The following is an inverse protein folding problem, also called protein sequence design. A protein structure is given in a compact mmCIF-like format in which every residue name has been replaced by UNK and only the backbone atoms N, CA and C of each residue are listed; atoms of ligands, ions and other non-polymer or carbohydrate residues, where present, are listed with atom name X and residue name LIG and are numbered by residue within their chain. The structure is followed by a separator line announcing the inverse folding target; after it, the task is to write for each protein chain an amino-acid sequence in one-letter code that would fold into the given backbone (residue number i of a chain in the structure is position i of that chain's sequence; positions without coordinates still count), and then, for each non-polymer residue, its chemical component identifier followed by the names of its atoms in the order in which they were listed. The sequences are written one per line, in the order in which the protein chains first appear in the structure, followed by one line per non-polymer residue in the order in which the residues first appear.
data_IF_318935718366
#
_entry.id   IF_318935718366
#
_cell.length_a   1.000
_cell.length_b   1.000
_cell.length_c   1.000
_cell.angle_alpha   90.00
_cell.angle_beta   90.00
_cell.angle_gamma   90.00
#
_symmetry.space_group_name_H-M   'P 1'
#
loop_
_entity.id
_entity.type
_entity.pdbx_description
1 polymer ?
#
# COMPACT_ATOMS: atom_id res chain seq x y z
N UNK A 1 19.75 17.90 10.84
CA UNK A 1 19.53 16.48 11.11
C UNK A 1 19.51 15.29 10.22
N UNK A 2 20.38 14.72 9.94
CA UNK A 2 20.42 13.87 8.81
C UNK A 2 19.51 12.71 8.97
N UNK A 3 18.91 12.57 7.72
CA UNK A 3 17.60 12.11 7.39
C UNK A 3 17.16 10.98 7.52
N UNK A 4 18.04 10.23 8.16
CA UNK A 4 18.03 9.18 8.76
C UNK A 4 16.97 9.02 10.03
N UNK A 5 18.31 10.64 10.78
CA UNK A 5 17.19 10.51 12.19
C UNK A 5 16.07 10.80 12.04
N UNK A 6 15.59 11.90 11.07
CA UNK A 6 14.44 12.09 10.97
C UNK A 6 13.23 11.34 10.47
N UNK A 7 13.68 10.50 9.65
CA UNK A 7 12.85 9.42 9.45
C UNK A 7 12.62 8.00 10.63
N UNK A 8 13.48 8.15 11.31
CA UNK A 8 13.56 7.45 13.12
C UNK A 8 12.46 7.56 13.60
N UNK A 9 12.66 9.20 13.58
CA UNK A 9 11.14 9.59 14.07
C UNK A 9 10.61 9.62 13.78
N UNK A 10 9.66 9.34 12.58
CA UNK A 10 8.50 9.76 11.58
C UNK A 10 8.35 8.02 11.83
N UNK A 11 9.02 6.77 12.16
CA UNK A 11 8.43 5.81 12.18
C UNK A 11 7.98 5.74 13.77
N UNK A 12 8.92 5.88 14.71
CA UNK A 12 8.80 5.86 15.81
C UNK A 12 7.26 6.43 16.29
N UNK A 13 6.66 7.87 16.02
CA UNK A 13 5.12 8.27 16.29
C UNK A 13 4.64 7.56 15.62
N UNK A 14 4.37 6.92 14.11
CA UNK A 14 3.64 6.14 13.35
C UNK A 14 3.00 5.04 14.21
N UNK A 15 3.98 4.12 14.57
CA UNK A 15 4.23 3.14 15.95
C UNK A 15 3.44 3.17 16.77
N UNK A 16 3.66 4.78 17.54
CA UNK A 16 3.00 4.66 18.52
C UNK A 16 1.79 5.18 18.88
N UNK A 17 0.86 5.85 17.50
CA UNK A 17 -0.51 6.41 17.39
C UNK A 17 -0.88 4.95 17.18
N UNK A 18 -0.32 4.08 16.05
CA UNK A 18 -1.13 2.31 16.12
C UNK A 18 -1.14 1.62 17.46
N UNK A 19 -0.34 2.05 18.60
CA UNK A 19 -0.06 1.58 19.94
C UNK A 19 -1.40 2.05 20.77
N UNK A 20 -1.27 3.20 20.51
CA UNK A 20 -2.94 4.20 21.43
C UNK A 20 -3.97 3.51 20.69
N UNK A 21 -4.10 3.66 19.91
CA UNK A 21 -5.34 3.19 18.46
C UNK A 21 -5.83 1.56 18.93
N UNK A 22 -4.82 0.92 18.79
CA UNK A 22 -4.67 -0.49 19.35
C UNK A 22 -5.13 -0.51 20.95
N UNK A 23 -4.76 -0.20 21.88
CA UNK A 23 -5.54 0.55 23.34
C UNK A 23 -6.52 0.29 23.89
N UNK A 24 -7.08 1.85 22.97
CA UNK A 24 -8.41 1.71 22.14
C UNK A 24 -9.26 0.98 21.82
N UNK A 25 -8.56 -0.05 21.00
CA UNK A 25 -9.63 -0.95 20.65
C UNK A 25 -10.13 -0.25 19.02
N UNK A 26 -8.92 0.45 18.39
CA UNK A 26 -9.42 1.09 17.15
C UNK A 26 -8.40 0.63 15.88
N UNK A 27 -8.89 0.24 15.21
CA UNK A 27 -8.23 -0.20 14.04
C UNK A 27 -7.23 0.47 13.36
N UNK A 28 -6.31 0.54 13.10
CA UNK A 28 -5.15 1.60 12.79
C UNK A 28 -4.10 1.07 12.39
N UNK A 29 -3.64 0.91 11.31
CA UNK A 29 -2.53 0.23 10.15
C UNK A 29 -1.85 1.37 9.43
N UNK A 30 -0.26 0.95 9.55
CA UNK A 30 0.79 1.95 8.62
C UNK A 30 -0.16 1.50 7.31
N UNK A 31 0.43 2.38 6.10
CA UNK A 31 0.55 1.90 5.14
C UNK A 31 1.89 2.55 4.73
N UNK A 32 2.03 2.55 3.05
CA UNK A 32 3.22 3.12 1.96
C UNK A 32 4.43 2.60 2.43
N UNK A 33 5.21 3.35 2.42
CA UNK A 33 6.62 3.34 2.87
C UNK A 33 7.31 2.70 4.26
N UNK A 34 6.69 3.53 5.37
CA UNK A 34 6.64 3.41 6.60
C UNK A 34 6.39 1.85 7.06
N UNK A 35 5.41 1.36 6.41
CA UNK A 35 4.68 0.07 6.90
C UNK A 35 5.65 -0.94 5.96
N UNK A 36 6.06 -0.71 4.78
CA UNK A 36 7.30 -1.92 4.31
C UNK A 36 8.38 -1.69 4.76
N UNK A 37 8.68 -0.72 5.82
CA UNK A 37 10.10 -0.53 6.89
C UNK A 37 9.89 -1.22 7.87
N UNK A 38 8.47 -0.97 8.44
CA UNK A 38 8.07 -2.52 9.37
C UNK A 38 8.22 -3.37 9.49
N UNK A 39 7.70 -4.12 7.84
CA UNK A 39 7.77 -5.33 7.31
C UNK A 39 9.16 -5.86 6.92
N UNK A 40 10.22 -4.61 6.92
CA UNK A 40 11.88 -5.31 6.11
C UNK A 40 12.56 -4.70 6.98
N UNK A 41 12.98 -5.18 8.55
CA UNK A 41 13.54 -4.25 9.12
C UNK A 41 14.99 -4.92 9.07
N UNK A 42 15.46 -5.95 7.97
CA UNK A 42 16.72 -6.68 7.60
C UNK A 42 17.25 -5.87 6.94
N UNK A 43 16.31 -4.91 5.71
CA UNK A 43 16.90 -4.22 4.45
C UNK A 43 17.30 -2.82 4.86
N UNK A 44 18.27 -2.53 4.49
CA UNK A 44 18.67 -1.02 4.29
C UNK A 44 17.31 0.39 4.30
N UNK A 45 17.18 0.91 5.59
CA UNK A 45 16.35 2.10 5.40
C UNK A 45 16.47 3.05 3.78
N UNK A 46 14.67 3.03 3.46
CA UNK A 46 15.15 3.79 2.13
C UNK A 46 15.51 4.92 2.65
N UNK A 47 15.78 5.85 1.67
CA UNK A 47 16.04 7.58 1.78
C UNK A 47 14.89 8.30 1.32
N UNK A 48 14.27 8.98 2.27
CA UNK A 48 12.85 9.45 2.30
C UNK A 48 13.25 10.63 3.19
N UNK A 49 12.51 11.75 2.25
CA UNK A 49 12.10 13.02 2.77
C UNK A 49 11.04 13.34 2.87
N UNK A 50 9.72 12.68 3.51
CA UNK A 50 8.27 12.99 3.16
C UNK A 50 8.69 13.38 5.01
N UNK A 51 7.18 13.71 5.14
CA UNK A 51 6.64 14.13 6.32
C UNK A 51 5.23 13.69 6.78
N UNK A 52 4.73 12.53 6.02
CA UNK A 52 3.78 12.40 5.54
C UNK A 52 3.62 10.57 6.26
N UNK A 53 2.27 10.57 7.36
CA UNK A 53 2.00 9.29 7.82
C UNK A 53 0.84 9.12 7.19
N UNK A 54 0.86 7.88 6.27
CA UNK A 54 -0.16 7.34 5.89
C UNK A 54 -0.55 6.14 6.98
N UNK A 55 -2.32 5.89 6.95
CA UNK A 55 -2.72 4.82 7.49
C UNK A 55 -3.78 4.27 6.59
N UNK A 56 -4.48 3.33 7.34
CA UNK A 56 -6.07 2.26 7.29
C UNK A 56 -6.51 2.06 8.19
N UNK A 57 -7.48 2.74 8.52
CA UNK A 57 -8.58 2.58 9.57
C UNK A 57 -9.66 1.53 9.08
N UNK A 58 -10.88 1.09 9.99
CA UNK A 58 -12.42 1.19 9.60
C UNK A 58 -13.36 2.14 9.94
N UNK A 59 -14.24 2.16 8.91
CA UNK A 59 -15.32 3.16 8.81
C UNK A 59 -15.99 2.88 10.55
N UNK A 60 -15.58 1.82 10.86
CA UNK A 60 -16.81 1.44 11.95
C UNK A 60 -15.94 2.10 12.91
N UNK A 61 -14.51 2.25 13.25
CA UNK A 61 -14.22 3.10 14.56
C UNK A 61 -13.92 4.75 13.90
N UNK A 62 -13.99 4.86 12.45
CA UNK A 62 -13.92 6.62 12.40
C UNK A 62 -14.12 7.68 13.49
N UNK A 63 -15.12 7.73 13.82
CA UNK A 63 -15.21 8.54 14.82
C UNK A 63 -13.90 8.78 16.22
N UNK A 64 -14.20 7.56 17.15
CA UNK A 64 -12.88 7.13 17.75
C UNK A 64 -11.61 7.38 17.29
N UNK A 65 -10.93 7.23 16.20
CA UNK A 65 -9.99 7.24 15.24
C UNK A 65 -9.57 8.94 15.09
N UNK A 66 -10.76 9.70 14.96
CA UNK A 66 -11.02 11.35 14.90
C UNK A 66 -10.44 11.71 15.96
N UNK A 67 -11.24 11.74 17.10
CA UNK A 67 -11.01 12.15 18.66
C UNK A 67 -9.70 11.88 18.71
N UNK A 68 -8.82 10.40 18.88
CA UNK A 68 -7.72 10.00 19.38
C UNK A 68 -6.77 11.09 18.54
N UNK A 69 -6.90 11.37 17.03
CA UNK A 69 -5.82 11.65 16.48
C UNK A 69 -5.80 13.39 16.78
N UNK A 70 -7.10 14.03 16.94
CA UNK A 70 -6.99 15.39 17.29
C UNK A 70 -6.78 15.27 18.90
N UNK A 71 -6.67 14.84 19.59
CA UNK A 71 -6.16 14.43 21.28
C UNK A 71 -4.33 14.34 21.22
N UNK A 72 -4.02 13.82 19.86
CA UNK A 72 -2.56 13.93 19.72
C UNK A 72 -2.05 15.22 19.36
N UNK A 73 -3.02 16.33 19.36
CA UNK A 73 -2.48 17.51 18.40
C UNK A 73 -2.59 17.79 16.92
N UNK A 74 -3.11 16.59 16.41
CA UNK A 74 -3.34 16.73 14.61
C UNK A 74 -4.97 17.21 14.36
N UNK A 75 -5.26 18.66 13.76
CA UNK A 75 -6.25 18.98 13.54
C UNK A 75 -7.06 18.64 12.17
N UNK A 76 -7.89 17.71 12.22
CA UNK A 76 -8.76 17.26 10.71
C UNK A 76 -9.01 18.52 9.97
N UNK A 77 -8.63 18.37 8.69
CA UNK A 77 -9.21 19.15 8.04
C UNK A 77 -10.60 18.68 7.80
N UNK A 78 -11.48 20.06 7.81
CA UNK A 78 -12.71 20.14 8.06
C UNK A 78 -13.28 19.68 6.62
N UNK A 79 -12.68 20.42 5.56
CA UNK A 79 -13.34 20.64 4.17
C UNK A 79 -13.22 19.50 4.08
N UNK A 80 -11.69 18.96 3.71
CA UNK A 80 -11.81 17.87 2.68
C UNK A 80 -12.56 16.35 3.77
N UNK A 81 -12.22 16.60 5.36
CA UNK A 81 -13.26 15.17 5.73
C UNK A 81 -14.57 15.07 5.68
N UNK A 82 -14.98 16.67 5.51
CA UNK A 82 -17.09 16.66 4.73
C UNK A 82 -16.88 15.94 3.74
N UNK A 83 -15.68 15.93 2.87
CA UNK A 83 -16.31 15.85 1.43
C UNK A 83 -15.99 14.40 1.15
N UNK A 84 -14.84 14.19 1.77
CA UNK A 84 -14.22 12.56 1.39
C UNK A 84 -14.04 11.65 2.77
N UNK A 85 -14.48 11.96 3.74
CA UNK A 85 -14.31 11.56 4.98
C UNK A 85 -15.34 10.14 4.83
N UNK A 86 -16.41 9.63 4.34
CA UNK A 86 -16.72 7.98 4.14
C UNK A 86 -15.21 7.21 3.67
N UNK A 87 -14.17 7.64 2.77
CA UNK A 87 -13.03 7.16 2.05
C UNK A 87 -11.74 7.53 2.81
N UNK A 88 -11.38 8.41 3.00
CA UNK A 88 -9.85 8.89 3.67
C UNK A 88 -10.49 10.24 4.30
N UNK A 89 -9.18 10.48 5.49
CA UNK A 89 -9.35 11.36 6.15
C UNK A 89 -7.78 12.16 6.49
N UNK A 90 -8.00 13.44 6.09
CA UNK A 90 -6.91 14.12 6.50
C UNK A 90 -6.40 14.81 7.83
N UNK A 91 -5.21 14.98 8.50
CA UNK A 91 -5.08 16.21 9.63
C UNK A 91 -3.78 16.54 9.64
N UNK A 92 -3.14 17.52 10.09
CA UNK A 92 -2.11 18.33 10.00
C UNK A 92 -1.60 18.50 11.36
N UNK A 93 -0.73 18.48 11.62
CA UNK A 93 -0.04 19.20 12.87
C UNK A 93 0.72 20.43 12.71
N UNK A 94 -0.13 21.21 13.28
CA UNK A 94 0.42 22.53 13.10
C UNK A 94 2.01 23.31 13.84
N UNK A 95 2.01 22.18 14.83
CA UNK A 95 3.42 22.51 15.87
C UNK A 95 4.44 21.95 15.22
N UNK A 96 4.69 20.67 14.64
CA UNK A 96 5.32 20.14 13.61
C UNK A 96 5.51 20.28 12.24
N UNK A 97 4.42 20.02 12.07
CA UNK A 97 4.31 20.43 10.49
C UNK A 97 4.31 19.00 9.35
N UNK A 98 3.85 17.96 10.51
CA UNK A 98 3.40 16.28 10.23
C UNK A 98 1.80 16.40 9.79
N UNK A 99 1.32 15.55 8.23
CA UNK A 99 0.39 15.30 8.30
C UNK A 99 0.16 13.92 8.16
N UNK A 100 -1.11 13.32 8.59
CA UNK A 100 -1.67 12.21 8.45
C UNK A 100 -2.88 11.98 7.13
N UNK A 101 -2.44 10.83 7.01
CA UNK A 101 -3.91 10.15 5.79
C UNK A 101 -4.45 9.22 5.90
N UNK A 102 -5.26 8.93 6.26
CA UNK A 102 -5.74 7.91 6.55
C UNK A 102 -7.10 7.03 5.70
N UNK A 103 -6.74 6.18 4.96
CA UNK A 103 -7.50 5.47 4.15
C UNK A 103 -8.64 4.49 4.95
N UNK A 104 -10.12 4.50 4.53
CA UNK A 104 -11.08 4.05 5.30
C UNK A 104 -11.44 2.77 4.36
N UNK A 105 -11.63 1.47 4.90
CA UNK A 105 -11.90 0.25 4.48
C UNK A 105 -10.95 -0.17 3.38
N UNK A 106 -11.02 1.14 2.13
CA UNK A 106 -10.46 0.96 1.07
C UNK A 106 -9.14 1.46 0.32
N UNK A 107 -8.78 1.44 -0.58
CA UNK A 107 -7.47 1.91 -1.12
C UNK A 107 -8.32 2.41 -2.73
N UNK A 108 -8.10 3.98 -2.77
CA UNK A 108 -8.56 4.46 -3.75
C UNK A 108 -8.24 4.80 -4.53
N UNK A 109 -7.45 4.94 -5.10
CA UNK A 109 -6.26 5.29 -6.66
C UNK A 109 -6.91 5.01 -7.87
N UNK A 110 -5.57 4.41 -8.39
CA UNK A 110 -5.88 4.09 -9.95
C UNK A 110 -6.77 2.71 -9.94
N UNK A 111 -7.00 2.46 -9.32
CA UNK A 111 -8.22 0.65 -8.69
C UNK A 111 -8.45 0.99 -6.91
N UNK A 112 -9.34 0.48 -7.23
CA UNK A 112 -9.86 0.04 -5.74
C UNK A 112 -9.41 -1.30 -4.73
N UNK A 113 -9.06 -0.70 -4.10
CA UNK A 113 -8.38 -2.52 -3.52
C UNK A 113 -9.30 -2.22 -2.06
N UNK A 114 -9.74 -3.61 -1.54
CA UNK A 114 -10.44 -3.63 -0.86
C UNK A 114 -9.69 -4.38 0.39
N UNK A 115 -9.63 -3.68 1.66
CA UNK A 115 -8.55 -4.06 2.46
C UNK A 115 -9.60 -4.50 4.02
N UNK A 116 -10.42 -4.06 4.27
CA UNK A 116 -11.35 -3.84 5.60
C UNK A 116 -11.57 -5.21 6.08
N UNK A 117 -11.28 -6.45 5.44
CA UNK A 117 -11.56 -7.54 6.10
C UNK A 117 -10.52 -8.23 6.65
N UNK A 118 -8.75 -7.63 6.29
CA UNK A 118 -7.40 -7.58 6.25
C UNK A 118 -7.34 -7.09 6.98
N UNK A 119 -7.58 -5.96 7.76
CA UNK A 119 -7.05 -4.68 8.18
C UNK A 119 -6.55 -5.12 9.93
N UNK A 120 -7.11 -6.16 10.47
CA UNK A 120 -6.54 -6.58 11.62
C UNK A 120 -5.77 -7.67 11.69
N UNK A 121 -5.34 -8.46 10.42
CA UNK A 121 -4.56 -9.71 10.47
C UNK A 121 -2.60 -9.32 11.34
N UNK A 122 -2.21 -8.11 10.67
CA UNK A 122 -0.77 -7.51 11.89
C UNK A 122 -1.37 -6.55 12.27
N UNK A 123 -0.40 -6.44 13.42
CA UNK A 123 -0.09 -5.62 14.61
C UNK A 123 0.10 -4.15 13.92
N UNK A 124 0.83 -3.94 12.91
CA UNK A 124 1.59 -2.83 12.72
C UNK A 124 0.85 -1.94 11.57
N UNK A 125 1.14 -3.18 10.44
CA UNK A 125 0.77 -2.49 9.03
C UNK A 125 -0.66 -3.31 8.49
N UNK A 126 -0.90 -2.81 7.38
CA UNK A 126 -1.65 -3.77 6.23
C UNK A 126 -0.99 -5.08 5.73
N UNK A 127 -1.61 -5.64 5.54
CA UNK A 127 -0.78 -7.30 5.32
C UNK A 127 0.27 -7.09 3.85
N UNK A 128 1.24 -7.81 3.85
CA UNK A 128 1.98 -7.50 2.75
C UNK A 128 1.65 -8.09 1.27
N UNK A 129 0.58 -8.46 1.33
CA UNK A 129 0.03 -8.93 -0.49
C UNK A 129 -0.83 -7.62 -0.16
N UNK A 130 -1.60 -6.56 0.06
CA UNK A 130 -2.41 -5.65 0.20
C UNK A 130 -1.39 -4.48 -0.26
N UNK A 131 -0.31 -3.91 0.94
CA UNK A 131 0.89 -3.61 0.42
C UNK A 131 1.65 -3.50 -0.62
N UNK A 132 1.85 -4.67 -1.39
CA UNK A 132 2.31 -5.26 -3.07
C UNK A 132 1.17 -4.83 -3.99
N UNK A 133 -0.01 -5.04 -3.51
CA UNK A 133 -1.05 -4.88 -4.46
C UNK A 133 -1.74 -2.89 -4.20
N UNK A 134 -1.27 -2.55 -3.45
CA UNK A 134 -1.31 -0.67 -3.45
C UNK A 134 -0.09 -0.54 -4.03
N UNK A 135 0.91 -0.65 -4.93
CA UNK A 135 2.15 -0.22 -5.48
C UNK A 135 1.78 -0.87 -6.83
N UNK A 136 1.65 -2.08 -7.14
CA UNK A 136 1.56 -2.23 -8.46
C UNK A 136 0.25 -1.79 -8.99
N UNK A 137 -0.71 -1.56 -8.63
CA UNK A 137 -2.06 -1.13 -8.93
C UNK A 137 -1.70 0.40 -9.98
N UNK A 138 -0.69 1.33 -9.35
CA UNK A 138 0.06 2.39 -9.77
C UNK A 138 0.56 2.34 -11.21
N UNK A 139 -0.31 3.37 -11.95
CA UNK A 139 -0.36 2.91 -13.58
C UNK A 139 1.11 3.79 -13.94
N UNK A 140 0.99 4.80 -13.61
CA UNK A 140 2.79 5.86 -13.66
C UNK A 140 3.67 5.47 -12.42
N UNK A 141 4.06 4.03 -12.63
CA UNK A 141 4.94 2.97 -11.89
C UNK A 141 6.26 4.43 -11.68
N UNK A 142 6.80 4.69 -10.72
CA UNK A 142 7.98 5.60 -10.45
C UNK A 142 8.86 4.31 -9.59
N UNK A 143 10.48 4.79 -9.58
CA UNK A 143 10.98 4.50 -9.24
C UNK A 143 10.93 3.67 -7.41
N UNK A 144 10.59 4.62 -6.84
CA UNK A 144 9.95 4.53 -5.46
C UNK A 144 9.28 3.08 -5.06
N UNK A 145 8.11 3.50 -5.96
CA UNK A 145 7.14 2.47 -6.05
C UNK A 145 7.70 1.03 -6.49
N UNK A 146 8.51 0.95 -7.43
CA UNK A 146 9.06 0.04 -7.50
C UNK A 146 10.05 -0.71 -6.64
N UNK A 147 10.32 0.29 -5.78
CA UNK A 147 11.62 -0.36 -4.81
C UNK A 147 10.59 -0.86 -4.05
N UNK A 148 9.39 -0.04 -3.43
CA UNK A 148 9.09 -0.87 -2.45
C UNK A 148 8.50 -2.23 -3.03
N UNK A 149 7.78 -2.54 -3.99
CA UNK A 149 7.68 -3.75 -4.58
C UNK A 149 8.43 -4.80 -4.55
N UNK A 150 9.72 -4.47 -4.68
CA UNK A 150 11.16 -5.11 -4.48
C UNK A 150 11.71 -5.67 -3.58
N UNK A 151 11.56 -5.08 -2.75
CA UNK A 151 11.78 -5.08 -1.11
C UNK A 151 10.40 -5.70 -0.17
N UNK A 152 9.39 -5.88 -0.83
CA UNK A 152 8.16 -7.01 -0.22
C UNK A 152 8.72 -8.26 -0.70
N UNK A 153 8.91 -8.40 -2.33
CA UNK A 153 9.06 -9.29 -3.00
C UNK A 153 10.07 -10.57 -2.73
N UNK A 154 11.33 -9.57 -2.25
CA UNK A 154 12.60 -10.11 -1.36
C UNK A 154 12.63 -10.68 0.14
N UNK A 155 11.53 -10.20 0.17
CA UNK A 155 10.93 -10.44 2.09
C UNK A 155 10.27 -11.57 2.16
N UNK A 156 8.91 -11.50 1.39
CA UNK A 156 7.62 -12.28 1.84
C UNK A 156 8.07 -14.03 0.42
N UNK A 157 7.43 -14.92 1.13
CA UNK A 157 7.19 -15.77 -0.43
C UNK A 157 5.92 -15.87 -0.37
N UNK A 158 6.12 -16.15 -1.74
CA UNK A 158 4.10 -16.52 -2.53
C UNK A 158 3.18 -17.62 -2.50
N UNK A 159 2.65 -17.44 -1.54
CA UNK A 159 2.12 -19.19 -1.10
C UNK A 159 0.76 -18.90 -1.11
N UNK A 160 0.24 -20.20 -1.56
CA UNK A 160 -1.69 -20.40 -1.11
C UNK A 160 -1.34 -20.42 0.18
N UNK A 161 -1.05 -19.64 1.07
CA UNK A 161 -1.41 -19.48 2.86
C UNK A 161 -2.21 -18.13 3.08
N UNK A 162 -2.76 -18.57 4.55
CA UNK A 162 -2.91 -17.32 5.12
C UNK A 162 -2.19 -17.11 6.10
N UNK A 163 -0.87 -17.41 6.36
CA UNK A 163 -0.10 -16.91 7.33
C UNK A 163 0.37 -15.63 6.73
N UNK A 164 0.73 -15.14 7.70
CA UNK A 164 1.28 -13.52 7.20
C UNK A 164 2.83 -14.10 7.68
N UNK A 165 3.33 -14.71 7.37
CA UNK A 165 4.61 -15.02 7.34
C UNK A 165 4.99 -14.60 5.31
N UNK A 166 3.88 -15.11 4.77
CA UNK A 166 3.61 -14.85 3.29
C UNK A 166 3.15 -14.14 2.59
N UNK A 167 2.67 -13.78 1.46
CA UNK A 167 2.04 -12.91 0.47
C UNK A 167 0.94 -13.87 -0.36
N UNK A 168 0.00 -14.14 0.58
CA UNK A 168 -1.14 -15.03 -0.17
C UNK A 168 -1.82 -14.42 -1.37
N UNK A 169 -1.03 -15.65 -2.12
CA UNK A 169 -1.53 -15.71 -3.70
C UNK A 169 -3.04 -16.00 -4.15
N UNK A 170 -3.80 -16.67 -3.19
CA UNK A 170 -5.08 -16.19 -3.57
C UNK A 170 -5.58 -15.11 -3.62
N UNK A 171 -5.46 -14.41 -2.55
CA UNK A 171 -5.62 -13.09 -3.03
C UNK A 171 -5.75 -12.03 -3.85
N UNK A 172 -4.77 -11.90 -4.51
CA UNK A 172 -3.89 -12.07 -5.89
C UNK A 172 -4.36 -12.38 -7.00
N UNK A 173 -4.78 -14.09 -6.71
CA UNK A 173 -5.02 -14.50 -8.28
C UNK A 173 -6.83 -14.28 -8.04
N UNK A 174 -7.47 -14.36 -7.13
CA UNK A 174 -8.91 -13.72 -7.27
C UNK A 174 -9.16 -12.62 -7.46
N UNK A 175 -8.67 -11.11 -7.46
CA UNK A 175 -8.24 -10.08 -7.75
C UNK A 175 -8.36 -10.03 -9.19
N UNK A 176 -7.15 -10.80 -10.07
CA UNK A 176 -6.92 -10.95 -11.32
C UNK A 176 -7.56 -11.22 -12.23
N UNK A 177 -8.17 -12.64 -11.39
CA UNK A 177 -9.87 -13.18 -12.05
C UNK A 177 -10.61 -12.41 -12.56
N UNK A 178 -11.14 -11.25 -11.18
CA UNK A 178 -12.11 -10.92 -11.25
C UNK A 178 -12.38 -9.32 -12.25
N UNK A 179 -11.00 -8.69 -11.92
CA UNK A 179 -10.98 -7.21 -12.30
C UNK A 179 -9.70 -7.36 -13.57
N UNK A 180 -10.16 -7.41 -15.14
CA UNK A 180 -9.74 -7.02 -15.94
C UNK A 180 -8.80 -5.90 -15.94
N UNK A 181 -9.13 -4.43 -15.10
CA UNK A 181 -8.15 -3.43 -15.16
C UNK A 181 -6.98 -3.74 -14.49
N UNK A 182 -7.58 -4.04 -13.33
CA UNK A 182 -6.45 -4.91 -12.26
C UNK A 182 -5.55 -5.43 -13.01
N UNK A 183 -5.81 -6.84 -13.27
CA UNK A 183 -4.78 -7.55 -13.99
C UNK A 183 -4.06 -6.71 -15.43
N UNK A 184 -4.65 -5.68 -16.04
CA UNK A 184 -3.53 -4.99 -17.02
C UNK A 184 -3.15 -4.32 -16.32
N UNK A 185 -3.27 -3.32 -15.56
CA UNK A 185 -2.11 -2.81 -15.00
C UNK A 185 -0.90 -3.43 -14.15
N UNK A 186 -1.74 -4.64 -13.55
CA UNK A 186 -0.32 -5.51 -12.62
C UNK A 186 0.47 -5.98 -13.68
N UNK A 187 0.01 -6.86 -14.82
CA UNK A 187 1.02 -7.58 -15.40
C UNK A 187 1.82 -6.51 -16.04
N UNK A 188 1.00 -5.17 -16.65
CA UNK A 188 2.17 -3.97 -17.46
C UNK A 188 3.09 -3.78 -16.48
N UNK A 189 3.12 -3.92 -14.84
CA UNK A 189 3.88 -3.21 -13.92
C UNK A 189 5.07 -4.01 -13.33
N UNK A 190 4.33 -5.52 -13.83
CA UNK A 190 5.34 -6.42 -13.84
C UNK A 190 6.00 -6.72 -14.29
N UNK A 191 6.19 -6.40 -15.89
CA UNK A 191 6.80 -6.26 -17.21
C UNK A 191 8.19 -5.23 -16.44
N UNK A 192 7.40 -3.91 -16.14
CA UNK A 192 8.17 -2.93 -15.83
C UNK A 192 9.31 -3.31 -15.23
N UNK A 193 9.17 -3.63 -13.85
CA UNK A 193 9.61 -4.00 -12.76
C UNK A 193 10.71 -4.91 -13.17
N UNK A 194 10.31 -5.95 -13.95
CA UNK A 194 11.14 -7.05 -14.76
C UNK A 194 12.34 -6.43 -15.77
N UNK A 195 12.12 -5.24 -16.40
CA UNK A 195 13.05 -4.75 -17.57
C UNK A 195 14.02 -4.06 -16.45
N UNK A 196 13.37 -3.43 -15.44
CA UNK A 196 14.16 -2.47 -14.96
C UNK A 196 15.10 -3.19 -14.32
N UNK A 197 15.30 -4.46 -14.09
CA UNK A 197 16.09 -5.59 -13.09
C UNK A 197 17.25 -6.12 -14.10
N UNK A 198 16.84 -6.20 -15.12
CA UNK A 198 17.40 -6.59 -16.36
C UNK A 198 18.17 -5.58 -17.14
N UNK A 199 17.62 -4.39 -17.00
CA UNK A 199 19.11 -3.44 -17.38
C UNK A 199 20.30 -3.01 -16.98
N UNK A 200 20.45 -3.84 -15.62
CA UNK A 200 21.51 -3.72 -14.90
C UNK A 200 22.05 -2.79 -14.02
N UNK A 201 21.36 -2.03 -14.00
CA UNK A 201 22.03 -0.46 -13.61
C UNK A 201 21.65 -0.48 -11.60
N UNK A 202 20.93 -1.60 -11.98
CA UNK A 202 19.75 -1.35 -10.37
C UNK A 202 20.11 -2.26 -9.43
N UNK A 203 20.92 -2.19 -8.30
CA UNK A 203 22.07 -2.81 -7.34
C UNK A 203 21.37 -3.81 -6.57
N UNK A 204 21.32 -4.83 -6.00
CA UNK A 204 20.51 -6.11 -5.35
C UNK A 204 20.44 -5.24 -4.00
N UNK A 205 19.08 -5.55 -3.56
CA UNK A 205 18.52 -5.02 -2.35
C UNK A 205 19.22 -5.51 -1.23
N UNK A 206 20.73 -5.39 -0.35
CA UNK A 206 20.78 -5.98 0.72
C UNK A 206 20.33 -6.52 1.81
N UNK A 207 20.63 -7.51 1.89
CA UNK A 207 19.90 -8.35 3.21
C UNK A 207 18.56 -9.31 2.41
N UNK A 208 18.06 -8.88 1.03
CA UNK A 208 17.17 -9.51 0.04
C UNK A 208 17.59 -11.05 0.38
N UNK A 209 16.08 -12.03 1.13
CA UNK A 209 16.54 -13.71 1.23
C UNK A 209 15.86 -13.92 0.24
N UNK A 210 14.82 -13.77 -0.80
CA UNK A 210 13.89 -14.41 -1.96
C UNK A 210 15.16 -13.54 -3.10
N UNK A 211 14.91 -14.29 -4.37
CA UNK A 211 15.56 -13.93 -5.74
C UNK A 211 13.33 -12.75 -6.13
N UNK A 212 13.77 -11.65 -6.37
CA UNK A 212 13.03 -10.78 -6.93
C UNK A 212 12.40 -11.24 -8.51
N UNK A 213 13.52 -11.48 -9.41
CA UNK A 213 13.11 -12.37 -10.63
C UNK A 213 12.19 -13.39 -10.60
N UNK A 214 12.45 -14.50 -9.94
CA UNK A 214 11.24 -15.64 -9.44
C UNK A 214 10.40 -15.23 -9.19
N UNK A 215 9.77 -14.07 -8.08
CA UNK A 215 8.65 -13.95 -7.57
C UNK A 215 7.90 -13.02 -8.88
N UNK A 216 8.31 -12.23 -9.47
CA UNK A 216 7.83 -11.45 -10.11
C UNK A 216 7.31 -12.76 -11.35
N UNK A 217 8.20 -13.16 -12.18
CA UNK A 217 7.47 -14.92 -12.08
C UNK A 217 6.15 -15.24 -12.23
N UNK A 218 6.47 -15.60 -10.96
CA UNK A 218 5.36 -16.51 -10.14
C UNK A 218 3.99 -15.61 -9.75
N UNK A 219 4.17 -14.39 -9.74
CA UNK A 219 3.28 -13.32 -9.88
C UNK A 219 2.68 -13.31 -11.37
N UNK A 220 3.54 -13.31 -12.08
CA UNK A 220 2.91 -12.72 -13.88
C UNK A 220 2.20 -14.44 -14.13
N UNK A 221 2.79 -15.65 -13.71
CA UNK A 221 2.13 -17.04 -14.23
C UNK A 221 0.98 -17.21 -12.87
N UNK A 222 0.43 -16.53 -12.16
CA UNK A 222 -0.57 -16.70 -11.16
C UNK A 222 -1.39 -15.87 -11.79
N UNK A 223 -1.15 -14.39 -12.22
CA UNK A 223 -2.16 -13.51 -12.96
C UNK A 223 -2.79 -13.97 -14.48
N UNK A 224 -1.79 -14.92 -15.13
CA UNK A 224 -2.23 -15.28 -16.41
C UNK A 224 -3.00 -16.42 -16.42
N UNK A 225 -3.01 -17.65 -15.73
CA UNK A 225 -3.51 -18.57 -15.20
C UNK A 225 -4.90 -18.17 -14.32
N UNK A 226 -5.21 -17.36 -13.81
CA UNK A 226 -6.42 -17.01 -12.59
C UNK A 226 -7.50 -17.39 -13.62
N UNK A 227 -8.74 -17.67 -13.19
CA UNK A 227 -10.12 -18.24 -13.83
C UNK A 227 -10.32 -16.87 -14.00
N UNK A 228 -10.63 -16.36 -15.54
CA UNK A 228 -11.33 -15.10 -15.50
C UNK A 228 -13.00 -14.75 -15.66
N UNK A 229 -13.37 -13.95 -15.06
CA UNK A 229 -14.91 -13.75 -14.48
C UNK A 229 -15.61 -13.08 -16.09
N UNK A 230 -16.63 -13.75 -16.15
CA UNK A 230 -17.70 -12.79 -17.26
C UNK A 230 -17.43 -11.50 -17.14
N UNK A 231 -17.42 -11.04 -16.25
CA UNK A 231 -17.30 -9.51 -16.33
C UNK A 231 -15.93 -9.02 -17.03
N UNK A 232 -14.84 -9.90 -16.60
CA UNK A 232 -13.71 -9.92 -16.99
C UNK A 232 -13.75 -10.10 -18.14
N UNK A 233 -14.00 -11.14 -18.74
CA UNK A 233 -14.17 -11.38 -20.27
C UNK A 233 -14.27 -10.38 -20.83
N UNK A 234 -16.08 -9.73 -20.62
CA UNK A 234 -16.33 -8.61 -21.45
C UNK A 234 -15.53 -7.58 -21.56
N UNK A 235 -15.24 -7.08 -20.67
CA UNK A 235 -14.20 -5.96 -20.27
C UNK A 235 -13.27 -5.75 -21.56
N UNK A 236 -12.49 -7.00 -21.04
CA UNK A 236 -11.47 -7.15 -22.18
C UNK A 236 -11.62 -7.80 -23.41
N UNK A 237 -12.61 -7.25 -23.80
CA UNK A 237 -12.88 -7.11 -25.40
C UNK A 237 -12.90 -6.00 -25.83
N UNK A 238 -13.66 -4.88 -24.69
CA UNK A 238 -13.18 -3.42 -24.73
C UNK A 238 -11.59 -2.88 -25.26
N UNK A 239 -10.76 -3.49 -24.25
CA UNK A 239 -9.73 -3.77 -24.06
C UNK A 239 -9.13 -1.60 -23.35
N UNK A 240 -8.10 -1.67 -24.03
CA UNK A 240 -7.35 -0.48 -23.44
C UNK A 240 -7.79 0.94 -24.19
N UNK A 241 -9.09 0.44 -25.30
CA UNK A 241 -9.88 1.45 -26.75
C UNK A 241 -10.32 1.88 -25.37
N UNK A 242 -11.00 2.01 -24.40
CA UNK A 242 -11.51 2.92 -23.27
C UNK A 242 -10.78 2.77 -21.76
N UNK A 243 -10.30 3.45 -20.84
CA UNK A 243 -9.63 3.72 -19.88
C UNK A 243 -10.07 3.01 -18.70
N UNK A 244 -9.26 2.48 -17.84
CA UNK A 244 -9.57 1.29 -17.19
C UNK A 244 -8.97 1.37 -15.67
N UNK A 245 -8.71 2.26 -15.58
CA UNK A 245 -8.26 3.17 -14.35
C UNK A 245 -9.12 3.96 -14.05
N UNK A 246 -8.50 5.04 -13.32
CA UNK A 246 -9.14 6.12 -12.32
C UNK A 246 -7.92 7.13 -12.61
N UNK A 247 -7.93 8.17 -12.70
CA UNK A 247 -6.91 9.36 -12.36
C UNK A 247 -7.10 9.62 -10.97
N UNK A 248 -6.19 9.37 -9.86
CA UNK A 248 -6.28 10.04 -8.68
C UNK A 248 -6.35 11.30 -8.66
N UNK A 249 -6.87 12.04 -7.75
CA UNK A 249 -7.14 13.30 -7.78
C UNK A 249 -5.82 13.89 -7.19
N UNK A 250 -5.19 14.75 -7.66
CA UNK A 250 -3.95 15.32 -7.22
C UNK A 250 -4.66 16.77 -6.19
N UNK A 251 -4.68 16.30 -4.63
CA UNK A 251 -4.99 17.09 -3.67
C UNK A 251 -3.95 17.63 -3.56
N UNK A 252 -3.77 19.40 -4.00
CA UNK A 252 -2.52 19.78 -2.99
C UNK A 252 -3.03 20.37 -1.48
N UNK A 253 -2.95 19.46 -0.56
CA UNK A 253 -2.56 20.02 0.78
C UNK A 253 -2.39 21.20 1.01
N UNK A 254 -2.74 22.61 1.01
CA UNK A 254 -2.38 23.73 0.85
C UNK A 254 -2.18 23.77 2.42
#
# INVERSE_FOLDING_TARGET
MSDAVAQTGLLNEGRALVDTANEHNIALRLVGGLAIRVLTPDLPPRMSTGQDLDFASASATRRALTDLITERGYAPDKNFNALYGNKQLYFANPETGLSIDVLIDKFHMCHTLDFADRLTRLPYTLDPIDLLLSKLQIVELNEKDADDCLRLLVTFPLEDSSDAAAMDLRVFRDLMGQDWGWWRTVTMNLDRITALLNDGDRPAIEGGKLDPRAQLEVLRQTAESAPRSRGWKMRSRIGERKRWYDVPEETPHH
#
